data_IF_459380406923
#
_entry.id   IF_459380406923
#
_cell.length_a   1.000
_cell.length_b   1.000
_cell.length_c   1.000
_cell.angle_alpha   90.00
_cell.angle_beta   90.00
_cell.angle_gamma   90.00
#
_symmetry.space_group_name_H-M   'P 1'
#
loop_
_entity.id
_entity.type
_entity.pdbx_description
1 polymer ?
#
# COMPACT_ATOMS: atom_id res chain seq x y z
N UNK A 1 -47.86 -25.31 70.53
CA UNK A 1 -47.06 -26.92 69.72
C UNK A 1 -45.99 -26.37 68.90
N UNK A 2 -44.57 -26.04 69.76
CA UNK A 2 -43.35 -26.25 69.19
C UNK A 2 -43.34 -25.58 67.81
N UNK A 3 -42.11 -24.56 67.37
CA UNK A 3 -41.22 -24.21 68.25
C UNK A 3 -40.19 -23.20 67.01
N UNK A 4 -39.63 -22.01 68.27
CA UNK A 4 -38.46 -20.95 66.91
C UNK A 4 -37.45 -22.58 67.32
N UNK A 5 -36.47 -22.55 65.73
CA UNK A 5 -35.16 -22.70 65.74
C UNK A 5 -34.80 -22.74 64.08
N UNK A 6 -33.96 -21.74 63.20
CA UNK A 6 -32.66 -21.90 62.88
C UNK A 6 -32.46 -20.85 62.18
N UNK A 7 -32.07 -19.93 62.67
CA UNK A 7 -30.89 -18.54 61.95
C UNK A 7 -29.63 -19.71 62.00
N UNK A 8 -29.23 -19.50 60.67
CA UNK A 8 -27.91 -19.56 60.16
C UNK A 8 -27.35 -19.74 58.86
N UNK A 9 -26.86 -18.31 58.68
CA UNK A 9 -26.13 -18.23 57.75
C UNK A 9 -25.80 -18.93 56.16
N UNK A 10 -26.20 -18.25 55.12
CA UNK A 10 -24.94 -17.43 54.24
C UNK A 10 -25.11 -16.28 53.98
N UNK A 11 -24.75 -15.49 54.09
CA UNK A 11 -24.30 -13.82 53.13
C UNK A 11 -23.45 -14.49 52.35
N UNK A 12 -23.68 -14.52 51.29
CA UNK A 12 -22.06 -14.10 50.13
C UNK A 12 -22.81 -13.10 48.92
N UNK A 13 -21.83 -12.06 49.39
CA UNK A 13 -21.23 -11.26 48.33
C UNK A 13 -21.23 -11.96 47.20
N UNK A 14 -22.23 -11.43 45.94
CA UNK A 14 -22.07 -11.07 44.76
C UNK A 14 -21.35 -9.63 44.65
N UNK A 15 -20.02 -9.27 44.82
CA UNK A 15 -19.31 -8.56 44.19
C UNK A 15 -19.04 -8.46 42.89
N UNK A 16 -19.13 -6.80 41.69
CA UNK A 16 -18.99 -5.91 40.80
C UNK A 16 -18.58 -6.88 39.73
N UNK A 17 -18.99 -7.25 38.80
CA UNK A 17 -18.80 -7.72 37.60
C UNK A 17 -19.12 -6.26 36.57
N UNK A 18 -17.79 -5.20 36.89
CA UNK A 18 -17.50 -4.09 36.12
C UNK A 18 -16.11 -4.61 35.08
N UNK A 19 -17.02 -4.87 34.27
CA UNK A 19 -15.93 -5.32 33.22
C UNK A 19 -15.45 -4.15 32.77
N UNK A 20 -14.06 -4.05 32.52
CA UNK A 20 -13.51 -2.94 32.41
C UNK A 20 -13.04 -3.37 30.47
N UNK A 21 -14.10 -2.89 29.91
CA UNK A 21 -13.48 -2.45 28.89
C UNK A 21 -12.02 -1.89 28.71
N UNK A 22 -11.17 -2.21 28.61
CA UNK A 22 -9.84 -2.09 28.03
C UNK A 22 -9.85 -0.52 27.05
N UNK A 23 -9.76 0.29 26.77
CA UNK A 23 -9.88 0.56 25.22
C UNK A 23 -8.32 0.12 24.52
N UNK A 24 -8.99 -0.85 24.05
CA UNK A 24 -7.93 -1.00 22.95
C UNK A 24 -7.47 0.27 22.18
N UNK A 25 -6.08 0.63 22.48
CA UNK A 25 -5.45 1.68 22.00
C UNK A 25 -5.35 1.34 20.23
N UNK A 26 -6.35 1.85 19.21
CA UNK A 26 -5.68 1.50 18.24
C UNK A 26 -5.08 2.57 17.67
N UNK A 27 -3.47 1.98 17.18
CA UNK A 27 -2.49 2.33 16.52
C UNK A 27 -3.03 2.67 15.38
N UNK A 28 -3.37 3.85 15.67
CA UNK A 28 -3.99 4.47 14.55
C UNK A 28 -3.05 5.26 12.98
N UNK A 29 -1.68 5.41 12.90
CA UNK A 29 -1.29 5.17 11.55
C UNK A 29 0.45 4.77 11.69
N UNK A 30 0.60 4.48 9.95
CA UNK A 30 1.83 4.02 9.88
C UNK A 30 2.85 5.08 9.01
N UNK A 31 3.76 5.38 9.19
CA UNK A 31 4.58 6.29 8.17
C UNK A 31 5.08 5.13 7.29
N UNK A 32 4.68 5.83 5.69
CA UNK A 32 5.09 5.30 4.28
C UNK A 32 5.66 5.89 3.85
N UNK A 33 6.55 7.40 3.83
CA UNK A 33 7.52 7.85 3.63
C UNK A 33 7.98 9.12 4.36
N UNK A 34 9.37 8.73 4.47
CA UNK A 34 9.99 10.02 5.35
C UNK A 34 11.75 10.14 4.88
N UNK A 35 11.03 11.39 4.59
CA UNK A 35 12.37 11.83 3.64
C UNK A 35 13.09 13.36 4.74
N UNK A 36 14.32 13.50 4.09
CA UNK A 36 15.11 14.69 5.31
C UNK A 36 16.01 14.15 6.49
N UNK A 37 16.68 14.69 7.24
CA UNK A 37 17.70 14.95 8.29
C UNK A 37 16.87 13.82 9.67
N UNK A 38 15.15 14.35 10.14
CA UNK A 38 14.97 13.11 11.46
C UNK A 38 14.29 11.67 10.36
N UNK A 39 14.20 11.16 8.82
CA UNK A 39 14.20 9.97 8.59
C UNK A 39 14.45 8.90 9.47
N UNK A 40 16.27 8.95 10.03
CA UNK A 40 16.49 7.66 11.01
C UNK A 40 15.70 7.95 12.34
N UNK A 41 14.59 8.98 12.65
CA UNK A 41 14.02 8.86 14.03
C UNK A 41 12.55 8.33 13.45
N UNK A 42 12.61 8.73 12.04
CA UNK A 42 10.93 7.93 12.09
C UNK A 42 10.67 7.48 10.18
N UNK A 43 11.38 5.97 10.65
CA UNK A 43 11.27 5.53 9.64
C UNK A 43 10.22 4.73 8.57
N UNK A 44 10.34 4.54 7.26
CA UNK A 44 9.08 3.87 6.89
C UNK A 44 8.90 2.54 7.69
N UNK A 45 7.98 2.54 8.08
CA UNK A 45 6.81 1.64 8.46
C UNK A 45 7.09 1.95 10.38
N UNK A 46 7.31 3.10 10.72
CA UNK A 46 7.17 3.79 12.06
C UNK A 46 5.88 3.41 12.25
N UNK A 47 4.75 2.79 13.17
CA UNK A 47 3.46 3.06 13.81
C UNK A 47 3.81 4.32 14.31
N UNK A 48 2.42 4.90 14.64
CA UNK A 48 2.23 6.24 15.14
C UNK A 48 0.86 5.82 16.36
N UNK A 49 0.90 6.48 17.10
CA UNK A 49 -0.71 6.88 17.90
C UNK A 49 -1.57 8.27 17.09
N UNK A 50 -2.52 8.20 17.18
CA UNK A 50 -3.49 9.39 16.69
C UNK A 50 -3.31 10.68 17.44
N UNK A 51 -2.82 10.43 19.10
CA UNK A 51 -2.44 11.03 19.42
C UNK A 51 -0.78 11.41 19.80
N UNK A 52 -0.23 11.20 19.23
CA UNK A 52 1.47 10.92 18.91
C UNK A 52 1.99 12.59 18.54
N UNK A 53 3.06 12.81 18.92
CA UNK A 53 3.52 14.16 18.44
C UNK A 53 5.08 13.90 17.68
N UNK A 54 5.04 14.28 16.00
CA UNK A 54 6.09 13.91 15.50
C UNK A 54 6.27 15.41 14.94
N UNK A 55 8.04 15.00 15.70
CA UNK A 55 8.45 16.45 15.38
C UNK A 55 9.83 16.32 14.86
N UNK A 56 9.51 16.84 13.33
CA UNK A 56 10.54 17.28 12.43
C UNK A 56 11.63 18.58 12.31
N UNK A 57 12.43 18.11 11.64
CA UNK A 57 13.56 19.57 11.22
C UNK A 57 13.53 20.06 9.96
N UNK A 58 13.95 21.38 9.98
CA UNK A 58 13.46 22.27 8.72
C UNK A 58 14.02 20.79 7.23
N UNK A 59 13.30 21.09 6.40
CA UNK A 59 13.79 19.98 5.16
C UNK A 59 12.86 18.44 5.26
N UNK A 60 12.61 18.18 6.39
CA UNK A 60 11.65 17.30 6.29
C UNK A 60 10.19 17.19 5.40
N UNK A 61 10.00 15.81 5.31
CA UNK A 61 8.86 15.39 4.97
C UNK A 61 8.34 14.49 4.88
N UNK A 62 7.38 13.80 6.07
CA UNK A 62 6.83 12.85 6.60
C UNK A 62 5.00 12.32 6.21
N UNK A 63 4.97 11.34 5.38
CA UNK A 63 3.64 11.09 5.03
C UNK A 63 3.15 9.71 6.14
N UNK A 64 1.82 10.09 6.33
CA UNK A 64 1.65 9.38 7.15
C UNK A 64 0.21 9.21 6.98
N UNK A 65 -0.14 7.60 6.98
CA UNK A 65 -1.22 7.32 6.69
C UNK A 65 -2.20 6.78 7.70
N UNK A 66 -3.37 7.24 8.47
CA UNK A 66 -3.83 6.54 9.60
C UNK A 66 -5.49 6.21 8.91
N UNK A 67 -6.28 5.60 9.66
CA UNK A 67 -7.80 5.09 9.23
C UNK A 67 -8.34 5.70 9.45
N UNK A 68 -8.02 7.33 9.49
CA UNK A 68 -9.30 8.56 9.11
C UNK A 68 -8.90 8.89 8.38
N UNK A 69 -7.74 8.82 7.41
CA UNK A 69 -6.90 9.52 6.03
C UNK A 69 -5.35 9.76 6.08
N UNK A 70 -5.44 10.32 4.81
CA UNK A 70 -3.83 10.33 5.11
C UNK A 70 -3.31 12.14 5.39
N UNK A 71 -2.08 12.45 6.29
CA UNK A 71 -1.52 13.44 6.35
C UNK A 71 0.12 13.46 6.12
N UNK A 72 0.10 13.96 5.33
CA UNK A 72 2.02 14.74 4.73
C UNK A 72 2.42 15.87 5.76
N UNK A 73 3.23 15.57 6.17
CA UNK A 73 3.52 16.69 7.35
C UNK A 73 5.23 17.11 6.68
N UNK A 74 5.00 18.30 6.03
CA UNK A 74 6.07 18.98 5.92
C UNK A 74 7.17 20.24 6.86
N UNK A 75 8.21 20.61 6.75
CA UNK A 75 9.27 21.41 7.69
C UNK A 75 9.26 21.20 8.86
N UNK A 76 10.02 22.17 9.48
CA UNK A 76 10.43 22.07 11.15
C UNK A 76 9.27 22.63 12.27
N UNK A 77 8.89 21.93 12.99
CA UNK A 77 7.70 21.69 13.87
C UNK A 77 7.64 20.74 14.49
N UNK A 78 6.12 20.70 14.88
CA UNK A 78 6.06 19.08 15.93
C UNK A 78 4.34 19.25 15.66
N UNK A 79 4.01 18.28 15.51
CA UNK A 79 3.22 18.22 14.52
C UNK A 79 2.00 17.08 15.42
N UNK A 80 1.05 16.73 15.79
CA UNK A 80 0.58 15.91 16.28
C UNK A 80 -0.66 14.86 15.21
N UNK A 81 -0.27 13.36 14.98
CA UNK A 81 -0.93 12.88 14.03
C UNK A 81 -2.19 13.04 13.84
N UNK A 82 -2.87 12.88 14.36
CA UNK A 82 -4.98 12.99 14.81
C UNK A 82 -5.29 14.52 14.27
N UNK A 83 -4.15 15.24 14.52
CA UNK A 83 -4.68 16.80 13.79
C UNK A 83 -5.08 16.78 12.18
N UNK A 84 -6.11 16.67 11.61
CA UNK A 84 -7.43 17.23 10.72
C UNK A 84 -6.58 16.49 9.70
N UNK A 85 -6.96 15.39 9.05
CA UNK A 85 -6.36 14.48 8.00
C UNK A 85 -6.90 14.95 6.52
N UNK A 86 -5.87 15.25 5.21
CA UNK A 86 -5.75 16.30 4.53
C UNK A 86 -6.36 15.78 3.41
N UNK A 87 -6.13 14.39 2.87
CA UNK A 87 -6.07 13.58 1.76
C UNK A 87 -7.76 13.05 1.85
N UNK A 88 -8.16 13.52 0.32
CA UNK A 88 -9.76 12.14 0.51
C UNK A 88 -9.50 11.05 0.03
N UNK A 89 -10.43 9.78 0.41
CA UNK A 89 -10.13 8.31 0.34
C UNK A 89 -10.25 8.05 -1.13
N UNK A 90 -11.13 8.70 -2.29
CA UNK A 90 -11.29 8.60 -3.39
C UNK A 90 -9.66 8.21 -4.55
N UNK A 91 -8.82 8.50 -4.04
CA UNK A 91 -7.44 8.58 -4.40
C UNK A 91 -6.84 7.53 -4.05
N UNK A 92 -6.90 6.83 -2.99
CA UNK A 92 -6.34 5.71 -2.07
C UNK A 92 -7.56 4.28 -2.85
N UNK A 93 -8.63 4.76 -2.96
CA UNK A 93 -9.56 3.88 -3.50
C UNK A 93 -9.51 3.46 -5.00
N UNK A 94 -9.23 4.57 -5.51
CA UNK A 94 -8.79 4.57 -7.48
C UNK A 94 -7.57 3.44 -7.17
N UNK A 95 -5.87 3.60 -6.83
CA UNK A 95 -5.07 3.20 -6.90
C UNK A 95 -5.18 1.72 -6.50
N UNK A 96 -6.34 1.44 -5.38
CA UNK A 96 -6.34 -0.24 -4.25
C UNK A 96 -6.93 -1.02 -5.24
N UNK A 97 -7.99 -0.41 -5.90
CA UNK A 97 -9.21 -1.10 -6.84
C UNK A 97 -8.72 -2.12 -7.73
N UNK A 98 -8.53 -3.39 -7.09
CA UNK A 98 -8.23 -5.10 -7.60
C UNK A 98 -8.71 -4.97 -9.14
N UNK A 99 -9.99 -4.08 -9.61
CA UNK A 99 -10.30 -4.16 -10.65
C UNK A 99 -9.88 -2.87 -11.48
N UNK A 100 -9.55 -2.21 -10.75
CA UNK A 100 -8.81 -1.00 -12.02
C UNK A 100 -8.82 -0.48 -13.15
N UNK A 101 -10.15 -0.99 -14.04
CA UNK A 101 -10.59 -0.54 -15.29
C UNK A 101 -9.81 -0.66 -16.39
N UNK A 102 -10.31 -1.53 -17.43
CA UNK A 102 -10.24 -2.57 -18.37
C UNK A 102 -9.89 -0.59 -19.33
N UNK A 103 -10.08 0.73 -19.01
CA UNK A 103 -10.09 1.48 -19.90
C UNK A 103 -9.13 2.64 -18.99
N UNK A 104 -8.12 2.99 -19.17
CA UNK A 104 -7.43 4.30 -18.54
C UNK A 104 -7.87 5.11 -19.85
N UNK A 105 -8.94 5.97 -19.46
CA UNK A 105 -9.39 7.16 -20.09
C UNK A 105 -8.09 8.18 -19.52
N UNK A 106 -7.21 8.44 -20.73
CA UNK A 106 -6.44 9.97 -20.77
C UNK A 106 -7.58 11.12 -20.80
N UNK A 107 -8.12 11.21 -19.92
CA UNK A 107 -8.75 12.67 -20.07
C UNK A 107 -7.44 13.83 -19.71
N UNK A 108 -8.08 14.81 -20.45
CA UNK A 108 -7.20 16.10 -20.40
C UNK A 108 -7.11 16.67 -19.45
N UNK A 109 -5.80 16.40 -18.67
CA UNK A 109 -5.73 17.47 -17.37
C UNK A 109 -4.95 18.69 -18.34
N UNK A 110 -5.17 19.47 -17.97
CA UNK A 110 -4.63 20.97 -18.92
C UNK A 110 -3.93 21.27 -18.04
N UNK A 111 -2.48 20.78 -18.09
CA UNK A 111 -1.17 20.86 -17.66
C UNK A 111 -0.36 20.78 -18.57
N UNK A 112 0.57 21.41 -18.82
CA UNK A 112 1.55 21.05 -19.73
C UNK A 112 2.98 20.76 -19.15
N UNK A 113 2.73 19.92 -18.56
CA UNK A 113 4.20 18.92 -18.12
C UNK A 113 3.55 17.62 -19.07
N UNK A 114 5.41 17.30 -19.43
CA UNK A 114 5.68 15.62 -19.97
C UNK A 114 5.73 14.82 -18.86
N UNK A 115 4.90 14.96 -18.22
CA UNK A 115 4.86 13.88 -16.83
C UNK A 115 4.58 12.40 -17.38
N UNK A 116 5.51 11.84 -17.76
CA UNK A 116 5.28 10.04 -18.02
C UNK A 116 3.86 9.60 -17.05
N UNK A 117 3.53 8.79 -18.02
CA UNK A 117 2.11 8.48 -17.38
C UNK A 117 2.75 7.37 -16.12
N UNK A 118 2.06 7.62 -15.23
CA UNK A 118 2.43 7.25 -13.65
C UNK A 118 1.27 5.83 -13.68
N UNK A 119 1.80 4.64 -13.14
CA UNK A 119 0.79 3.51 -13.01
C UNK A 119 -0.43 3.72 -12.19
N UNK A 120 -1.48 3.74 -12.42
CA UNK A 120 -2.91 3.85 -12.43
C UNK A 120 -3.31 2.63 -11.23
N UNK A 121 -2.52 1.64 -11.02
CA UNK A 121 -3.02 0.81 -9.90
C UNK A 121 -1.50 0.15 -9.49
N UNK A 122 -2.16 0.11 -8.15
CA UNK A 122 -0.78 -0.77 -7.42
C UNK A 122 -0.66 -2.04 -7.96
N UNK A 123 -1.34 -2.58 -8.21
CA UNK A 123 -1.88 -4.27 -8.72
C UNK A 123 -1.63 -4.44 -10.11
N UNK A 124 -0.61 -3.30 -10.63
CA UNK A 124 -0.36 -3.63 -11.91
C UNK A 124 1.62 -3.53 -11.87
N UNK A 125 1.95 -4.85 -12.37
CA UNK A 125 3.49 -5.04 -12.33
C UNK A 125 4.04 -4.29 -13.09
N UNK A 126 4.89 -3.22 -12.53
CA UNK A 126 6.01 -1.84 -13.68
C UNK A 126 7.20 -3.11 -14.77
N UNK A 127 7.17 -3.39 -15.48
CA UNK A 127 7.87 -3.82 -16.21
C UNK A 127 9.41 -3.34 -16.31
N UNK A 128 9.43 -2.04 -15.41
CA UNK A 128 10.72 -1.35 -15.34
C UNK A 128 11.55 -1.42 -13.95
N UNK A 129 10.88 -2.23 -12.67
CA UNK A 129 10.99 -1.54 -11.75
C UNK A 129 11.27 -3.31 -11.14
N UNK A 130 12.69 -3.43 -10.82
CA UNK A 130 12.59 -4.63 -9.85
C UNK A 130 12.58 -4.40 -8.20
N UNK A 131 12.03 -5.42 -7.47
CA UNK A 131 11.47 -5.42 -6.25
C UNK A 131 10.38 -6.40 -6.63
N UNK A 132 9.90 -6.77 -5.05
CA UNK A 132 9.03 -7.91 -4.24
C UNK A 132 7.73 -7.19 -4.65
N UNK A 133 6.45 -7.62 -5.15
CA UNK A 133 5.33 -7.46 -5.78
C UNK A 133 4.31 -8.32 -4.89
N UNK A 134 3.39 -7.64 -3.77
CA UNK A 134 2.24 -8.61 -3.21
C UNK A 134 1.35 -7.90 -4.03
N UNK A 135 0.44 -9.20 -4.21
CA UNK A 135 -0.74 -9.28 -5.17
C UNK A 135 -1.60 -9.99 -4.08
N UNK A 136 -2.80 -9.88 -4.52
CA UNK A 136 -4.30 -10.68 -3.89
C UNK A 136 -4.71 -12.18 -4.76
N UNK A 137 -4.05 -11.65 -6.14
CA UNK A 137 -4.24 -13.23 -7.16
C UNK A 137 -2.62 -13.58 -7.98
N UNK A 138 -2.31 -14.45 -7.71
CA UNK A 138 -0.97 -14.86 -8.47
C UNK A 138 -1.64 -15.60 -9.82
N UNK A 139 -2.59 -15.67 -10.05
CA UNK A 139 -3.54 -16.17 -11.37
C UNK A 139 -3.63 -14.86 -12.31
N UNK A 140 -3.71 -13.63 -11.69
CA UNK A 140 -4.50 -12.60 -12.65
C UNK A 140 -3.43 -11.07 -12.99
N UNK A 141 -2.69 -12.07 -12.75
CA UNK A 141 -1.45 -10.82 -13.41
C UNK A 141 -1.43 -9.93 -14.38
N UNK A 142 -0.70 -8.80 -14.22
CA UNK A 142 -1.22 -7.43 -15.37
C UNK A 142 0.01 -6.88 -14.96
N UNK A 143 0.89 -6.89 -16.82
CA UNK A 143 1.88 -6.18 -16.56
C UNK A 143 1.34 -4.61 -16.91
N UNK A 144 2.30 -3.99 -16.52
CA UNK A 144 2.09 -2.55 -16.94
C UNK A 144 3.20 -1.73 -17.46
N UNK A 145 3.54 -0.90 -18.48
CA UNK A 145 4.46 -0.30 -18.69
C UNK A 145 4.26 1.02 -18.96
N UNK A 146 5.26 2.09 -18.94
CA UNK A 146 5.88 3.36 -19.04
C UNK A 146 5.15 3.70 -20.14
N UNK A 147 4.60 4.77 -21.00
CA UNK A 147 3.82 5.39 -22.12
C UNK A 147 5.04 5.78 -23.14
N UNK A 148 5.72 4.47 -23.93
CA UNK A 148 5.99 4.75 -25.18
C UNK A 148 5.58 4.29 -26.05
N UNK A 149 5.39 5.46 -27.23
CA UNK A 149 5.10 4.49 -28.49
C UNK A 149 5.41 3.77 -29.08
N UNK A 150 4.95 3.20 -30.01
CA UNK A 150 4.60 1.70 -30.54
C UNK A 150 4.54 0.85 -29.55
N UNK A 151 4.71 -0.48 -30.38
CA UNK A 151 4.71 -2.20 -30.03
C UNK A 151 5.67 -2.46 -29.71
N UNK A 152 5.55 -2.90 -28.32
CA UNK A 152 6.50 -3.45 -27.38
C UNK A 152 6.56 -5.00 -27.11
N UNK A 153 7.69 -5.61 -26.66
CA UNK A 153 7.25 -6.86 -26.73
C UNK A 153 8.05 -7.06 -25.56
N UNK A 154 7.52 -7.70 -24.07
CA UNK A 154 8.60 -7.95 -23.19
C UNK A 154 8.59 -9.44 -22.89
N UNK A 155 9.84 -10.09 -22.32
CA UNK A 155 9.91 -11.18 -21.84
C UNK A 155 9.83 -11.54 -20.37
N UNK A 156 9.01 -11.85 -20.03
CA UNK A 156 9.38 -12.45 -18.51
C UNK A 156 9.81 -14.28 -18.48
N UNK A 157 10.84 -14.48 -17.33
CA UNK A 157 11.02 -15.71 -17.64
C UNK A 157 11.24 -16.04 -16.04
N UNK A 158 10.71 -17.15 -15.09
CA UNK A 158 10.88 -17.76 -14.06
C UNK A 158 12.29 -18.30 -14.38
N UNK A 159 13.18 -18.09 -13.11
CA UNK A 159 14.24 -18.30 -12.74
C UNK A 159 15.09 -19.51 -13.05
N UNK A 160 13.76 -20.31 -11.75
CA UNK A 160 13.96 -21.59 -11.08
C UNK A 160 13.48 -22.47 -12.06
N UNK A 161 12.57 -22.65 -13.02
CA UNK A 161 11.63 -23.82 -13.14
C UNK A 161 11.84 -23.55 -15.42
N UNK A 162 12.55 -21.74 -15.51
CA UNK A 162 12.61 -21.86 -16.79
C UNK A 162 11.51 -21.59 -18.17
N UNK A 163 10.31 -21.29 -17.20
CA UNK A 163 9.06 -21.36 -17.92
C UNK A 163 9.62 -19.71 -18.19
N UNK A 164 8.79 -19.67 -19.78
CA UNK A 164 8.32 -17.90 -20.46
C UNK A 164 7.45 -17.71 -21.07
N UNK A 165 7.13 -16.33 -20.90
CA UNK A 165 6.16 -15.79 -21.69
C UNK A 165 6.56 -14.77 -22.51
N UNK A 166 6.12 -13.98 -23.38
CA UNK A 166 6.36 -13.39 -24.39
C UNK A 166 4.68 -12.00 -23.96
N UNK A 167 5.26 -11.56 -23.52
CA UNK A 167 3.87 -10.47 -23.37
C UNK A 167 4.13 -8.95 -24.43
N UNK A 168 2.88 -8.90 -25.69
CA UNK A 168 3.99 -7.64 -26.32
C UNK A 168 2.12 -7.11 -25.64
N UNK A 169 2.27 -5.50 -25.87
CA UNK A 169 1.69 -4.07 -25.49
C UNK A 169 1.98 -3.54 -26.80
N UNK A 170 0.37 -3.49 -27.66
CA UNK A 170 0.45 -2.69 -28.89
C UNK A 170 0.34 -1.16 -28.61
N UNK A 171 1.25 -0.29 -29.84
CA UNK A 171 1.17 0.87 -29.43
C UNK A 171 0.90 1.66 -28.24
N UNK A 172 -0.52 1.95 -28.32
CA UNK A 172 -0.96 2.79 -27.22
C UNK A 172 -1.59 2.15 -25.84
N UNK A 173 -1.08 0.66 -26.24
CA UNK A 173 -1.57 -0.23 -24.79
C UNK A 173 -0.34 -0.24 -23.82
N UNK A 174 -1.37 0.04 -22.57
CA UNK A 174 -0.22 0.29 -21.84
C UNK A 174 0.02 -0.83 -20.20
N UNK A 175 -1.30 -1.91 -20.41
CA UNK A 175 -1.38 -2.88 -19.94
C UNK A 175 -1.66 -4.17 -20.81
N UNK A 176 -1.19 -5.37 -20.15
CA UNK A 176 -0.99 -6.86 -20.33
C UNK A 176 -1.36 -7.30 -19.66
N UNK A 177 -2.38 -8.54 -19.86
CA UNK A 177 -2.72 -9.18 -19.30
C UNK A 177 -1.66 -10.71 -19.51
N UNK A 178 -0.73 -11.32 -17.93
CA UNK A 178 0.01 -12.03 -18.10
C UNK A 178 -0.92 -13.79 -18.79
N UNK A 179 -0.70 -14.16 -18.99
CA UNK A 179 -1.28 -16.04 -19.54
C UNK A 179 -0.41 -16.67 -18.10
N UNK A 180 -1.41 -16.81 -17.20
CA UNK A 180 -0.63 -18.07 -15.96
C UNK A 180 -0.52 -19.47 -16.68
N UNK A 181 -1.26 -19.76 -18.00
CA UNK A 181 -0.87 -20.90 -18.15
C UNK A 181 0.26 -21.87 -19.04
N UNK A 182 0.86 -20.58 -19.43
CA UNK A 182 2.15 -20.61 -20.05
C UNK A 182 3.76 -19.81 -19.02
N UNK A 183 3.16 -19.07 -17.98
CA UNK A 183 3.82 -18.64 -17.05
C UNK A 183 2.76 -18.75 -15.78
N UNK A 184 3.11 -20.02 -15.09
CA UNK A 184 2.51 -19.99 -13.48
C UNK A 184 2.91 -18.94 -12.54
N UNK A 185 2.91 -18.29 -11.79
CA UNK A 185 3.41 -17.40 -10.98
C UNK A 185 3.52 -18.13 -9.89
N UNK A 186 4.55 -18.32 -8.63
CA UNK A 186 4.65 -18.77 -7.68
C UNK A 186 5.27 -18.10 -6.83
N UNK A 187 4.46 -17.82 -5.39
CA UNK A 187 5.46 -17.51 -4.57
C UNK A 187 6.63 -17.52 -4.53
N UNK A 188 7.51 -16.05 -4.01
CA UNK A 188 8.97 -16.42 -3.63
C UNK A 188 9.35 -16.86 -4.64
N UNK A 189 9.33 -17.13 -5.57
CA UNK A 189 9.72 -17.81 -6.82
C UNK A 189 10.47 -16.49 -8.02
N UNK A 190 11.74 -16.46 -8.20
CA UNK A 190 12.29 -15.61 -8.79
C UNK A 190 11.91 -15.03 -10.27
N UNK A 191 11.63 -14.36 -10.88
CA UNK A 191 11.43 -13.94 -12.36
C UNK A 191 11.89 -12.70 -12.98
N UNK A 192 12.22 -12.73 -13.97
CA UNK A 192 13.05 -11.62 -14.84
C UNK A 192 12.04 -11.51 -15.77
N UNK A 193 12.58 -9.53 -16.51
CA UNK A 193 11.79 -9.18 -16.97
C UNK A 193 12.58 -8.95 -18.35
N UNK A 194 12.68 -8.96 -19.20
CA UNK A 194 13.39 -8.33 -20.05
C UNK A 194 12.92 -7.25 -21.07
N UNK A 195 13.36 -7.15 -21.32
CA UNK A 195 12.58 -5.38 -22.27
C UNK A 195 13.27 -5.86 -24.22
N UNK A 196 12.24 -5.28 -24.94
CA UNK A 196 12.60 -5.59 -26.41
C UNK A 196 13.88 -5.30 -27.08
N UNK A 197 14.46 -4.62 -26.09
CA UNK A 197 16.38 -4.36 -26.71
C UNK A 197 17.31 -5.40 -26.44
N UNK A 198 16.32 -6.69 -25.64
CA UNK A 198 16.84 -7.69 -24.94
C UNK A 198 18.01 -7.44 -23.63
N UNK A 199 17.77 -6.07 -23.64
CA UNK A 199 18.48 -5.87 -21.80
C UNK A 199 17.56 -6.23 -20.71
N UNK A 200 18.31 -7.15 -19.58
CA UNK A 200 17.45 -6.98 -18.25
C UNK A 200 16.70 -5.69 -17.88
N UNK A 201 15.28 -5.71 -18.18
CA UNK A 201 14.46 -4.09 -17.72
C UNK A 201 14.13 -4.34 -16.44
N UNK A 202 13.91 -5.63 -15.79
CA UNK A 202 13.58 -5.85 -14.16
C UNK A 202 13.81 -7.38 -13.55
N UNK A 203 14.22 -7.32 -11.86
CA UNK A 203 13.93 -8.69 -11.88
C UNK A 203 13.04 -8.60 -10.74
N UNK A 204 11.98 -9.81 -10.53
CA UNK A 204 10.82 -9.41 -9.40
C UNK A 204 10.39 -10.87 -8.84
N UNK A 205 10.11 -11.00 -7.46
CA UNK A 205 9.87 -11.70 -6.67
C UNK A 205 8.16 -11.44 -6.58
N UNK A 206 7.13 -12.34 -6.26
CA UNK A 206 5.65 -12.20 -6.03
C UNK A 206 5.32 -12.85 -4.60
N UNK A 207 4.82 -12.21 -3.81
CA UNK A 207 4.37 -12.29 -2.64
C UNK A 207 2.34 -12.45 -2.40
N UNK A 208 1.94 -13.37 -2.06
CA UNK A 208 0.54 -13.17 -1.95
C UNK A 208 -0.21 -12.61 -0.29
N UNK A 209 -1.04 -11.35 -0.63
CA UNK A 209 -1.55 -11.04 0.92
C UNK A 209 -2.54 -11.67 0.46
N UNK A 210 -2.53 -12.03 2.11
CA UNK A 210 -3.63 -13.40 2.60
C UNK A 210 -5.07 -12.82 2.74
N UNK A 211 -4.85 -11.64 2.92
CA UNK A 211 -6.50 -11.08 3.28
C UNK A 211 -6.79 -9.54 2.38
N UNK A 212 -7.98 -8.83 2.44
CA UNK A 212 -8.48 -7.95 1.72
C UNK A 212 -8.18 -6.67 2.55
N UNK A 213 -7.06 -5.51 2.50
CA UNK A 213 -6.90 -4.70 3.64
C UNK A 213 -7.95 -3.66 2.76
N UNK A 214 -8.84 -3.09 3.40
CA UNK A 214 -9.87 -1.42 3.10
C UNK A 214 -9.06 -0.62 3.64
N UNK A 215 -8.55 -0.93 4.82
CA UNK A 215 -8.11 0.45 5.60
C UNK A 215 -6.40 0.65 4.96
N UNK A 216 -6.31 2.18 4.62
CA UNK A 216 -4.75 2.30 4.09
C UNK A 216 -3.75 1.96 4.56
N UNK A 217 -3.92 2.11 5.96
CA UNK A 217 -2.74 1.79 7.28
C UNK A 217 -2.20 0.34 7.19
N UNK A 218 -3.65 -0.20 7.75
CA UNK A 218 -3.22 -1.84 7.70
C UNK A 218 -3.11 -2.03 6.33
N UNK A 219 -3.15 -2.08 4.88
CA UNK A 219 -2.82 -2.19 3.79
C UNK A 219 -0.77 -1.92 3.51
N UNK A 220 -0.72 -0.56 4.26
CA UNK A 220 0.56 -0.16 4.47
C UNK A 220 1.67 -1.24 5.38
N UNK A 221 1.00 -1.61 6.07
CA UNK A 221 1.89 -2.25 7.03
C UNK A 221 1.86 -3.67 6.54
N UNK A 222 0.99 -4.21 5.83
CA UNK A 222 0.93 -5.48 5.41
C UNK A 222 1.74 -5.73 4.03
N UNK A 223 2.04 -4.09 3.21
CA UNK A 223 2.95 -4.04 2.36
C UNK A 223 4.49 -4.19 2.96
N UNK A 224 4.48 -3.53 3.69
CA UNK A 224 5.95 -3.12 4.72
C UNK A 224 6.40 -4.89 5.33
N UNK A 225 5.56 -5.24 5.86
CA UNK A 225 5.90 -6.75 6.48
C UNK A 225 6.19 -7.25 5.34
N UNK A 226 5.91 -7.58 4.10
CA UNK A 226 6.24 -8.57 3.11
C UNK A 226 6.99 -7.80 2.11
N UNK A 227 7.88 -6.49 2.31
CA UNK A 227 8.43 -6.32 1.77
C UNK A 227 8.68 -5.40 0.29
N UNK A 228 7.14 -5.50 -0.05
CA UNK A 228 6.38 -4.94 -1.37
C UNK A 228 7.03 -3.14 -1.00
N UNK A 229 8.19 -2.84 -1.22
CA UNK A 229 9.00 -1.28 -1.03
C UNK A 229 7.77 -0.76 -2.35
N UNK A 230 7.78 -1.27 -3.72
CA UNK A 230 7.55 -0.68 -5.11
C UNK A 230 6.07 -0.07 -4.99
N UNK A 231 5.37 -0.54 -4.07
CA UNK A 231 3.64 -0.63 -4.18
C UNK A 231 3.63 0.41 -2.57
N UNK A 232 4.51 0.46 -1.72
CA UNK A 232 4.66 0.95 -0.86
C UNK A 232 4.75 3.11 -1.19
N UNK A 233 6.08 2.75 -2.12
CA UNK A 233 6.41 4.36 -3.01
C UNK A 233 5.30 4.86 -3.81
N UNK A 234 4.78 3.54 -4.28
CA UNK A 234 3.64 4.47 -5.48
C UNK A 234 2.41 4.87 -4.49
N UNK A 235 1.90 4.34 -3.63
CA UNK A 235 0.71 4.38 -2.55
C UNK A 235 1.48 5.97 -1.94
N UNK A 236 2.60 5.85 -1.03
CA UNK A 236 2.58 7.06 -0.68
C UNK A 236 2.95 8.40 -1.69
N UNK A 237 3.52 8.03 -2.90
CA UNK A 237 3.91 9.14 -3.78
C UNK A 237 2.30 9.85 -4.18
N UNK A 238 1.49 8.75 -4.77
CA UNK A 238 -0.34 9.44 -5.06
C UNK A 238 -0.35 10.26 -3.90
N UNK A 239 -0.42 10.17 -3.14
CA UNK A 239 -1.47 10.82 -1.40
C UNK A 239 -0.35 12.06 -1.70
N UNK A 240 0.47 12.14 -1.95
CA UNK A 240 1.83 13.42 -2.04
C UNK A 240 1.56 14.00 -2.62
N UNK A 241 0.93 13.66 -3.91
CA UNK A 241 0.70 14.28 -5.08
C UNK A 241 -1.02 14.95 -4.77
N UNK A 242 -1.89 14.47 -4.01
CA UNK A 242 -3.34 14.49 -3.58
C UNK A 242 -3.47 15.48 -2.30
N UNK A 243 -1.81 15.31 -1.38
CA UNK A 243 -2.34 16.57 -0.55
C UNK A 243 -1.62 17.74 -1.20
N UNK A 244 -0.79 17.84 -1.90
CA UNK A 244 -0.91 19.30 -2.65
C UNK A 244 -1.88 19.76 -3.57
N UNK A 245 -2.75 18.89 -4.15
CA UNK A 245 -3.74 19.46 -5.15
C UNK A 245 -5.16 19.88 -4.40
N UNK A 246 -4.85 19.70 -3.14
CA UNK A 246 -5.84 20.15 -2.15
C UNK A 246 -5.24 20.99 -1.15
N UNK A 247 -4.19 21.51 -1.33
CA UNK A 247 -3.67 22.04 -0.37
C UNK A 247 -3.27 23.81 -1.00
N UNK A 248 -3.98 24.01 -2.07
CA UNK A 248 -3.79 25.43 -3.15
C UNK A 248 -5.34 26.22 -2.77
#
# INVERSE_FOLDING_TARGET
MFSDNIKSRLTALALAGAALALPVAAMAGVVVKSTGPSSTKYPVGTKVDDNASITLKAGDVITVLTADGTRVIKGAGTFRVGDRPQVATDRFASLTRKRAATRVRTGAVRGETDENPTNPSLWYVDVTRSGTICLYDLATVRLWRPGTPGTSTYRMFNRENGAAVDVTFDDTVMIAALDPARLPIVEGAPYTITGPDNATSAQIDFVLLPEDYEAPDALAEALIAKGCTLQLEALASSLDASAEANGG
#
